data_IF_613988108459
#
_entry.id   IF_613988108459
#
_cell.length_a   1.000
_cell.length_b   1.000
_cell.length_c   1.000
_cell.angle_alpha   90.00
_cell.angle_beta   90.00
_cell.angle_gamma   90.00
#
_symmetry.space_group_name_H-M   'P 1'
#
loop_
_entity.id
_entity.type
_entity.pdbx_description
1 polymer ?
#
# COMPACT_ATOMS: atom_id res chain seq x y z
N UNK A 1 -20.42 11.22 20.05
CA UNK A 1 -20.32 10.47 19.29
C UNK A 1 -20.04 10.58 18.81
N UNK A 2 -19.90 10.53 19.25
CA UNK A 2 -19.91 10.30 18.42
C UNK A 2 -19.67 9.64 18.07
N UNK A 3 -19.83 10.32 18.66
CA UNK A 3 -20.37 10.11 18.06
C UNK A 3 -19.16 9.76 17.40
N UNK A 4 -19.20 9.64 17.73
CA UNK A 4 -19.45 9.01 17.34
C UNK A 4 -19.66 8.54 16.67
N UNK A 5 -19.57 9.23 17.17
CA UNK A 5 -19.71 8.57 16.58
C UNK A 5 -19.37 8.87 16.56
N UNK A 6 -20.22 8.90 16.71
CA UNK A 6 -20.63 7.83 16.18
C UNK A 6 -20.68 7.27 16.04
N UNK A 7 -20.72 7.59 15.94
CA UNK A 7 -21.83 6.90 16.15
C UNK A 7 -21.33 5.38 15.56
N UNK A 8 -22.89 4.64 15.75
CA UNK A 8 -23.00 3.22 15.02
C UNK A 8 -22.59 3.05 13.46
N UNK A 9 -22.83 4.06 13.22
CA UNK A 9 -22.63 4.04 11.53
C UNK A 9 -20.99 3.92 11.54
N UNK A 10 -20.63 4.80 12.24
CA UNK A 10 -19.10 4.55 11.91
C UNK A 10 -18.31 3.49 12.16
N UNK A 11 -18.93 3.04 13.14
CA UNK A 11 -18.09 0.80 13.58
C UNK A 11 -18.60 0.49 12.29
N UNK A 12 -19.88 0.54 11.89
CA UNK A 12 -20.44 -0.22 10.97
C UNK A 12 -19.32 0.28 9.47
N UNK A 13 -19.23 1.41 9.47
CA UNK A 13 -18.59 1.85 8.34
C UNK A 13 -16.88 0.96 8.83
N UNK A 14 -16.16 0.86 9.66
CA UNK A 14 -14.95 0.74 9.96
C UNK A 14 -15.03 -1.00 9.36
N UNK A 15 -15.74 -1.85 9.95
CA UNK A 15 -16.05 -3.11 10.44
C UNK A 15 -16.36 -3.52 8.69
N UNK A 16 -16.77 -2.74 7.71
CA UNK A 16 -17.00 -3.07 6.83
C UNK A 16 -15.29 -2.48 5.71
N UNK A 17 -15.21 -1.59 6.19
CA UNK A 17 -13.99 -1.40 5.61
C UNK A 17 -12.71 -2.26 6.14
N UNK A 18 -13.22 -3.11 7.38
CA UNK A 18 -12.02 -3.88 7.52
C UNK A 18 -12.56 -5.11 6.89
N UNK A 19 -13.14 -5.65 6.70
CA UNK A 19 -13.98 -6.91 5.89
C UNK A 19 -13.21 -6.38 4.88
N UNK A 20 -13.86 -5.41 3.69
CA UNK A 20 -13.26 -5.01 2.58
C UNK A 20 -11.47 -5.31 2.52
N UNK A 21 -10.71 -4.81 3.51
CA UNK A 21 -9.38 -4.52 3.48
C UNK A 21 -9.26 -6.23 3.26
N UNK A 22 -9.40 -7.21 4.41
CA UNK A 22 -9.15 -8.13 4.67
C UNK A 22 -8.98 -9.32 3.34
N UNK A 23 -10.02 -8.96 2.30
CA UNK A 23 -10.40 -9.57 1.19
C UNK A 23 -9.36 -9.04 0.41
N UNK A 24 -8.34 -8.25 0.78
CA UNK A 24 -7.53 -7.67 -0.82
C UNK A 24 -6.29 -8.03 0.35
N UNK A 25 -5.22 -8.94 -1.20
CA UNK A 25 -4.06 -9.06 -0.23
C UNK A 25 -3.13 -8.18 -0.98
N UNK A 26 -2.22 -7.44 -0.18
CA UNK A 26 -1.26 -6.38 -0.68
C UNK A 26 0.21 -7.32 -1.00
N UNK A 27 0.20 -7.09 -2.40
CA UNK A 27 1.55 -8.16 -2.65
C UNK A 27 2.60 -6.90 -2.65
N UNK A 28 4.06 -7.00 -2.04
CA UNK A 28 5.40 -6.32 -2.17
C UNK A 28 6.58 -7.28 -2.75
N UNK A 29 7.05 -7.22 -4.04
CA UNK A 29 7.58 -7.67 -4.57
C UNK A 29 8.98 -6.86 -4.88
N UNK A 30 10.33 -7.72 -5.60
CA UNK A 30 11.07 -6.58 -6.40
C UNK A 30 11.69 -7.72 -7.33
N UNK A 31 11.64 -6.36 -8.83
CA UNK A 31 11.83 -6.57 -9.67
C UNK A 31 12.66 -6.27 -10.29
N UNK A 32 13.86 -7.19 -10.73
CA UNK A 32 15.06 -6.34 -11.45
C UNK A 32 14.40 -5.96 -12.94
N UNK A 33 15.44 -4.68 -13.19
CA UNK A 33 15.63 -4.49 -14.24
C UNK A 33 16.26 -5.03 -15.20
N UNK A 34 16.07 -4.84 -16.70
CA UNK A 34 17.16 -4.67 -17.38
C UNK A 34 18.69 -4.02 -17.13
N UNK A 35 19.62 -4.63 -16.83
CA UNK A 35 21.15 -3.97 -16.83
C UNK A 35 21.58 -4.57 -15.48
N UNK A 36 21.21 -5.31 -14.90
CA UNK A 36 21.65 -6.22 -13.67
C UNK A 36 21.37 -5.24 -12.34
N UNK A 37 21.62 -4.29 -12.38
CA UNK A 37 22.28 -3.27 -10.88
C UNK A 37 21.16 -2.25 -10.65
N UNK A 38 19.83 -2.70 -11.34
CA UNK A 38 19.00 -1.95 -10.78
C UNK A 38 17.27 -2.96 -10.64
N UNK A 39 17.17 -2.28 -9.80
CA UNK A 39 15.49 -3.14 -9.23
C UNK A 39 14.76 -1.84 -8.24
N UNK A 40 13.40 -2.35 -8.55
CA UNK A 40 12.46 -1.79 -8.04
C UNK A 40 11.51 -2.80 -7.45
N UNK A 41 10.92 -1.76 -6.15
CA UNK A 41 9.43 -2.52 -5.73
C UNK A 41 8.40 -2.66 -6.22
N UNK A 42 7.54 -3.21 -6.50
CA UNK A 42 6.34 -3.07 -7.00
C UNK A 42 5.38 -3.69 -6.11
N UNK A 43 4.64 -2.99 -5.88
CA UNK A 43 3.01 -2.91 -4.96
C UNK A 43 1.82 -3.45 -5.63
N UNK A 44 1.83 -4.41 -5.49
CA UNK A 44 0.26 -4.25 -6.09
C UNK A 44 -1.04 -5.31 -5.19
N UNK A 45 -2.10 -5.13 -5.44
CA UNK A 45 -3.11 -5.44 -4.83
C UNK A 45 -4.20 -4.17 -3.98
N UNK A 46 -3.40 -3.12 -4.21
CA UNK A 46 -4.04 -2.19 -3.69
C UNK A 46 -5.53 -1.30 -4.29
N UNK A 47 -6.19 -1.23 -3.84
CA UNK A 47 -7.74 -1.03 -4.80
C UNK A 47 -7.06 0.58 -5.30
N UNK A 48 -7.37 1.28 -6.41
CA UNK A 48 -7.41 2.45 -6.92
C UNK A 48 -8.94 3.10 -6.71
N UNK A 49 -9.97 2.23 -6.42
CA UNK A 49 -11.22 2.95 -5.98
C UNK A 49 -10.85 3.62 -4.03
N UNK A 50 -10.39 2.54 -3.90
CA UNK A 50 -10.22 3.19 -2.25
C UNK A 50 -9.17 4.34 -2.01
N UNK A 51 -7.99 4.20 -2.72
CA UNK A 51 -6.66 4.69 -2.56
C UNK A 51 -6.19 5.52 -4.00
N UNK A 52 -5.85 6.33 -4.36
CA UNK A 52 -5.51 7.08 -5.37
C UNK A 52 -3.64 6.91 -5.58
N UNK A 53 -3.73 6.19 -6.32
CA UNK A 53 -2.38 5.92 -6.89
C UNK A 53 -1.64 6.23 -7.13
N UNK A 54 -1.46 7.55 -7.47
CA UNK A 54 -1.05 8.94 -8.09
C UNK A 54 -0.34 9.30 -6.27
N UNK A 55 -1.44 9.72 -5.76
CA UNK A 55 -1.12 10.49 -4.32
C UNK A 55 -0.47 9.24 -3.32
N UNK A 56 -0.51 8.06 -3.43
CA UNK A 56 -0.08 7.07 -2.34
C UNK A 56 1.43 6.85 -3.00
N UNK A 57 2.00 6.85 -4.29
CA UNK A 57 3.24 7.05 -4.93
C UNK A 57 4.08 8.01 -4.38
N UNK A 58 3.66 9.24 -4.40
CA UNK A 58 4.14 10.22 -4.10
C UNK A 58 4.60 10.50 -2.64
N UNK A 59 3.31 9.80 -1.66
CA UNK A 59 3.48 10.07 -0.49
C UNK A 59 4.77 8.90 -0.40
N UNK A 60 5.12 7.33 -0.85
CA UNK A 60 5.89 6.71 -0.79
C UNK A 60 7.30 7.03 -1.14
N UNK A 61 7.16 8.08 -2.22
CA UNK A 61 8.60 8.63 -2.46
C UNK A 61 9.19 9.45 -1.98
N UNK A 62 8.12 10.62 -1.30
CA UNK A 62 8.68 11.58 -0.37
C UNK A 62 9.35 10.80 0.69
N UNK A 63 8.69 9.80 1.49
CA UNK A 63 8.85 9.02 2.62
C UNK A 63 10.41 8.41 2.66
N UNK A 64 10.72 7.78 1.70
CA UNK A 64 11.79 6.83 1.27
C UNK A 64 12.59 7.50 0.82
N UNK A 65 12.72 9.14 -0.31
CA UNK A 65 13.41 9.74 -0.73
C UNK A 65 14.12 8.52 -2.16
N UNK A 66 13.11 8.12 -2.66
CA UNK A 66 13.31 7.70 -3.86
C UNK A 66 11.94 7.97 -4.93
N UNK A 67 12.66 7.91 -5.87
CA UNK A 67 11.75 7.61 -7.34
C UNK A 67 10.53 6.76 -7.45
N UNK A 68 9.38 6.85 -8.28
CA UNK A 68 8.74 6.35 -8.39
C UNK A 68 7.49 6.62 -9.19
N UNK A 69 6.53 5.43 -9.66
CA UNK A 69 5.71 5.55 -10.70
C UNK A 69 4.33 4.83 -10.05
N UNK A 70 3.16 5.33 -10.70
CA UNK A 70 1.81 4.80 -10.67
C UNK A 70 0.96 4.54 -12.20
N UNK A 71 1.17 2.90 -12.24
CA UNK A 71 0.39 2.39 -13.81
C UNK A 71 0.02 1.20 -13.61
N UNK A 72 -0.74 1.21 -14.34
CA UNK A 72 -1.47 0.14 -14.34
C UNK A 72 -2.01 -0.79 -13.05
N UNK A 73 -2.41 -0.04 -12.47
CA UNK A 73 -3.02 -0.63 -11.15
C UNK A 73 -1.79 -0.81 -10.34
N UNK A 74 -0.99 -0.93 -10.28
CA UNK A 74 0.28 -1.27 -9.12
C UNK A 74 1.05 0.24 -8.60
N UNK A 75 2.39 0.15 -8.28
CA UNK A 75 3.19 0.97 -7.59
C UNK A 75 4.12 0.82 -7.63
N UNK A 76 5.12 1.30 -8.15
CA UNK A 76 6.62 0.81 -8.54
C UNK A 76 7.57 1.98 -8.26
N UNK A 77 8.64 1.57 -7.30
CA UNK A 77 9.48 2.45 -6.54
C UNK A 77 11.37 2.31 -6.44
N UNK A 78 11.96 2.98 -6.73
CA UNK A 78 13.11 2.42 -7.48
C UNK A 78 13.86 2.30 -6.39
N UNK A 79 14.59 1.07 -6.15
CA UNK A 79 15.41 0.75 -4.75
C UNK A 79 14.41 -0.70 -4.10
N UNK A 80 14.76 -1.20 -3.15
CA UNK A 80 14.35 -1.96 -3.03
C UNK A 80 13.71 -1.75 -1.43
N UNK A 81 12.68 -1.26 -1.37
CA UNK A 81 11.85 -0.77 -0.50
C UNK A 81 11.02 -1.63 0.79
N UNK A 82 10.90 -3.35 0.39
CA UNK A 82 10.11 -3.58 0.56
C UNK A 82 10.01 -3.49 1.67
N UNK A 83 10.41 -3.54 2.74
CA UNK A 83 9.99 -3.77 4.58
C UNK A 83 9.56 -2.34 4.40
N UNK A 84 9.94 -1.11 4.13
CA UNK A 84 9.94 -0.15 4.57
C UNK A 84 8.35 -0.17 4.12
N UNK A 85 8.19 -0.32 2.49
CA UNK A 85 6.70 -0.09 2.09
C UNK A 85 5.76 -0.58 2.89
N UNK A 86 6.27 -1.92 3.66
CA UNK A 86 5.28 -2.75 4.41
C UNK A 86 5.00 -1.49 6.00
N UNK A 87 5.69 -1.42 6.11
CA UNK A 87 5.51 -0.48 7.60
C UNK A 87 4.93 0.77 7.23
N UNK A 88 4.98 0.90 6.26
CA UNK A 88 4.36 2.37 5.78
C UNK A 88 2.75 2.28 5.93
N UNK A 89 2.69 1.13 5.04
CA UNK A 89 1.16 0.22 4.77
C UNK A 89 0.29 0.43 6.41
N UNK A 90 1.15 -0.55 7.24
CA UNK A 90 0.71 -0.54 8.44
C UNK A 90 0.29 0.57 9.26
N UNK A 91 1.44 1.69 9.04
CA UNK A 91 1.02 3.07 9.43
C UNK A 91 -0.41 4.03 9.21
N UNK A 92 -0.50 3.18 7.64
CA UNK A 92 -2.01 3.54 6.88
C UNK A 92 -2.89 2.90 7.35
N UNK A 93 -2.73 1.90 8.48
CA UNK A 93 -3.95 1.23 8.85
C UNK A 93 -4.28 -0.32 8.15
N UNK A 94 -3.34 -0.68 7.08
CA UNK A 94 -3.18 -1.92 6.41
C UNK A 94 -3.03 -3.07 7.67
N UNK A 95 -3.69 -4.11 8.09
CA UNK A 95 -3.35 -5.21 8.33
C UNK A 95 -2.02 -5.88 8.02
N UNK A 96 -1.04 -6.16 9.08
CA UNK A 96 0.31 -6.72 8.63
C UNK A 96 0.04 -8.26 7.88
N UNK A 97 -1.26 -9.22 8.42
CA UNK A 97 -1.59 -10.05 7.97
C UNK A 97 -2.18 -9.97 6.21
N UNK A 98 -2.49 -8.52 5.67
CA UNK A 98 -2.74 -8.76 4.27
C UNK A 98 -1.74 -8.38 3.48
N UNK A 99 -0.62 -8.21 4.16
CA UNK A 99 0.43 -7.55 3.27
C UNK A 99 1.45 -8.84 3.27
N UNK A 100 1.70 -9.14 2.03
CA UNK A 100 2.48 -10.22 1.72
C UNK A 100 3.83 -9.75 1.53
N UNK A 101 5.06 -10.06 1.39
CA UNK A 101 6.71 -9.78 0.91
C UNK A 101 6.85 -10.64 0.63
N UNK A 102 7.44 -10.35 -0.65
CA UNK A 102 8.25 -11.38 -1.66
C UNK A 102 9.61 -11.19 -1.74
N UNK A 103 10.57 -12.58 -0.72
CA UNK A 103 11.81 -12.76 -1.01
C UNK A 103 12.22 -13.18 -2.19
#
# INVERSE_FOLDING_TARGET
MNPRKGGMSDILEDLLKGIYKEDTIIKIRLEKRRGGSRCVTVIEGIDEKAFNHKELVSTFKNRLACGGTAKDGRLELQGDHRYKVRDLLIEMGFSPSNILVEE
#
